data_IF_024212895002
#
_entry.id   IF_024212895002
#
_cell.length_a   1.000
_cell.length_b   1.000
_cell.length_c   1.000
_cell.angle_alpha   90.00
_cell.angle_beta   90.00
_cell.angle_gamma   90.00
#
_symmetry.space_group_name_H-M   'P 1'
#
loop_
_entity.id
_entity.type
_entity.pdbx_description
1 polymer ?
#
# COMPACT_ATOMS: atom_id res chain seq x y z
N UNK A 1 -22.12 8.23 3.99
CA UNK A 1 -22.08 7.84 2.75
C UNK A 1 -20.93 8.67 1.97
N UNK A 2 -20.83 10.37 2.59
CA UNK A 2 -20.02 10.79 2.24
C UNK A 2 -18.51 11.14 2.94
N UNK A 3 -18.50 10.49 3.81
CA UNK A 3 -17.45 9.95 5.06
C UNK A 3 -16.82 8.70 4.78
N UNK A 4 -17.45 8.17 3.86
CA UNK A 4 -16.26 6.54 3.34
C UNK A 4 -15.87 7.00 2.05
N UNK A 5 -16.47 7.85 1.26
CA UNK A 5 -15.90 8.65 -0.13
C UNK A 5 -14.42 9.56 -0.19
N UNK A 6 -15.04 10.22 1.03
CA UNK A 6 -13.36 11.11 1.80
C UNK A 6 -12.54 10.09 2.15
N UNK A 7 -12.63 8.95 2.53
CA UNK A 7 -11.47 8.23 3.04
C UNK A 7 -10.62 7.69 1.94
N UNK A 8 -11.56 6.88 0.72
CA UNK A 8 -11.11 6.42 -0.35
C UNK A 8 -10.10 7.30 -1.13
N UNK A 9 -10.76 8.36 -1.37
CA UNK A 9 -10.41 9.77 -1.92
C UNK A 9 -8.99 9.98 -0.99
N UNK A 10 -9.20 9.98 0.13
CA UNK A 10 -7.57 10.83 0.90
C UNK A 10 -6.83 9.30 0.78
N UNK A 11 -7.24 8.29 0.63
CA UNK A 11 -6.35 6.84 0.13
C UNK A 11 -5.55 6.88 -1.38
N UNK A 12 -6.50 7.42 -2.19
CA UNK A 12 -6.15 7.97 -3.43
C UNK A 12 -5.04 8.72 -3.77
N UNK A 13 -5.11 10.15 -2.90
CA UNK A 13 -4.25 10.78 -2.91
C UNK A 13 -3.03 10.09 -2.43
N UNK A 14 -2.99 9.71 -1.07
CA UNK A 14 -1.95 8.99 -0.15
C UNK A 14 -0.85 8.41 -1.26
N UNK A 15 -1.89 7.35 -2.07
CA UNK A 15 -1.16 6.44 -2.95
C UNK A 15 -0.41 7.07 -4.41
N UNK A 16 -1.03 8.52 -4.89
CA UNK A 16 -0.24 9.04 -5.36
C UNK A 16 0.86 9.73 -5.03
N UNK A 17 0.58 10.12 -3.49
CA UNK A 17 2.27 10.69 -3.02
C UNK A 17 3.24 9.96 -2.98
N UNK A 18 3.08 8.35 -2.51
CA UNK A 18 3.91 7.51 -2.20
C UNK A 18 4.45 6.93 -3.11
N UNK A 19 3.69 7.17 -4.49
CA UNK A 19 3.90 6.68 -5.70
C UNK A 19 5.24 7.16 -6.23
N UNK A 20 4.69 8.89 -6.71
CA UNK A 20 5.53 9.65 -7.07
C UNK A 20 7.02 9.58 -5.97
N UNK A 21 6.95 10.07 -4.53
CA UNK A 21 8.40 9.82 -4.28
C UNK A 21 9.12 8.81 -4.49
N UNK A 22 8.56 7.27 -5.04
CA UNK A 22 9.52 6.15 -4.88
C UNK A 22 9.53 6.67 -6.39
N UNK A 23 9.03 6.91 -7.53
CA UNK A 23 9.43 7.31 -8.65
C UNK A 23 11.06 8.40 -8.99
N UNK A 24 10.25 9.24 -7.95
CA UNK A 24 11.08 9.86 -7.89
C UNK A 24 12.21 9.45 -7.25
N UNK A 25 12.96 9.24 -6.04
CA UNK A 25 14.05 8.42 -5.27
C UNK A 25 14.61 7.31 -6.37
N UNK A 26 13.72 6.44 -7.50
CA UNK A 26 14.44 5.90 -8.46
C UNK A 26 14.98 6.30 -9.40
N UNK A 27 14.34 7.31 -10.01
CA UNK A 27 15.31 8.29 -11.16
C UNK A 27 16.09 9.12 -10.25
N UNK A 28 16.32 9.60 -9.40
CA UNK A 28 17.69 10.00 -8.84
C UNK A 28 18.43 9.06 -8.41
N UNK A 29 18.23 7.84 -8.27
CA UNK A 29 19.13 6.54 -7.59
C UNK A 29 19.68 6.07 -8.88
N UNK A 30 19.27 6.15 -10.24
CA UNK A 30 19.25 5.44 -11.71
C UNK A 30 20.00 6.82 -12.30
N UNK A 31 20.18 7.69 -11.67
CA UNK A 31 20.50 9.21 -12.69
C UNK A 31 20.01 9.26 -13.71
N UNK A 32 18.73 9.19 -13.78
CA UNK A 32 18.03 9.81 -15.09
C UNK A 32 18.03 10.79 -15.69
N UNK A 33 17.91 11.11 -16.56
CA UNK A 33 17.29 12.72 -17.20
C UNK A 33 16.21 13.26 -16.87
N UNK A 34 14.71 12.73 -17.24
CA UNK A 34 13.57 12.65 -17.25
C UNK A 34 12.99 11.87 -15.52
N UNK A 35 12.11 12.52 -15.20
CA UNK A 35 11.06 11.24 -14.30
C UNK A 35 10.55 9.85 -15.02
N UNK A 36 11.33 8.87 -14.42
CA UNK A 36 10.73 7.79 -14.75
C UNK A 36 9.66 7.01 -13.84
N UNK A 37 8.14 7.21 -14.03
CA UNK A 37 7.06 6.88 -13.06
C UNK A 37 7.39 5.24 -12.92
N UNK A 38 7.66 4.76 -13.63
CA UNK A 38 8.20 3.40 -13.79
C UNK A 38 9.18 2.28 -14.30
N UNK A 39 9.11 1.54 -14.66
CA UNK A 39 10.53 0.73 -15.26
C UNK A 39 10.58 1.45 -16.87
N UNK A 40 11.94 1.56 -17.32
CA UNK A 40 12.05 1.96 -18.47
C UNK A 40 11.13 1.29 -19.66
N UNK A 41 11.30 -0.05 -19.69
CA UNK A 41 10.68 -1.16 -20.26
C UNK A 41 8.90 -0.78 -20.46
N UNK A 42 8.49 -0.22 -19.29
CA UNK A 42 7.18 0.25 -18.82
C UNK A 42 6.93 0.97 -20.09
N UNK A 43 7.73 2.19 -19.76
CA UNK A 43 7.54 3.91 -20.30
C UNK A 43 7.75 3.69 -21.85
N UNK A 44 8.52 2.79 -22.31
CA UNK A 44 8.59 2.68 -23.55
C UNK A 44 7.14 1.96 -24.25
N UNK A 45 6.28 1.92 -23.81
CA UNK A 45 5.02 1.36 -23.89
C UNK A 45 4.54 2.55 -24.27
N UNK A 46 4.58 3.47 -23.63
CA UNK A 46 3.77 4.62 -24.31
C UNK A 46 4.50 6.15 -25.09
N UNK A 47 3.69 6.53 -26.40
CA UNK A 47 4.47 7.89 -27.27
C UNK A 47 4.96 8.87 -26.37
N UNK A 48 4.65 9.38 -24.93
CA UNK A 48 5.30 10.66 -24.12
C UNK A 48 5.60 9.69 -22.62
N UNK A 49 6.23 10.07 -21.74
CA UNK A 49 6.41 10.28 -20.35
C UNK A 49 5.65 10.41 -19.68
N UNK A 50 4.88 11.54 -20.40
CA UNK A 50 3.80 12.30 -19.73
C UNK A 50 2.40 10.85 -19.87
N UNK A 51 2.36 10.25 -20.35
CA UNK A 51 0.94 9.63 -21.09
C UNK A 51 1.59 8.54 -20.04
N UNK A 52 3.02 8.09 -19.75
CA UNK A 52 2.95 6.51 -19.52
C UNK A 52 3.12 7.43 -17.74
N UNK A 53 3.51 8.87 -17.19
CA UNK A 53 3.26 9.32 -15.82
C UNK A 53 1.79 8.95 -15.69
N UNK A 54 1.15 9.90 -16.15
CA UNK A 54 -0.55 10.11 -16.36
C UNK A 54 -1.20 9.02 -16.19
N UNK A 55 -0.82 7.32 -16.94
CA UNK A 55 -1.06 5.88 -16.18
C UNK A 55 -0.80 5.53 -14.53
N UNK A 56 0.67 5.78 -14.47
CA UNK A 56 1.23 5.53 -13.52
C UNK A 56 0.26 6.17 -12.50
N UNK A 57 -0.04 7.23 -12.33
CA UNK A 57 -0.68 7.86 -11.33
C UNK A 57 -1.75 7.61 -11.10
N UNK A 58 -2.62 6.70 -12.28
CA UNK A 58 -3.82 6.08 -12.12
C UNK A 58 -3.62 4.50 -11.06
N UNK A 59 -2.65 4.44 -11.56
CA UNK A 59 -2.39 2.96 -10.39
C UNK A 59 -2.20 2.82 -9.33
N UNK A 60 -0.83 4.24 -9.04
CA UNK A 60 -1.31 5.06 -8.00
C UNK A 60 -1.89 5.08 -6.83
N UNK A 61 -3.34 5.96 -7.49
CA UNK A 61 -4.62 6.00 -6.60
C UNK A 61 -5.29 4.41 -6.28
N UNK A 62 -5.22 4.06 -7.20
CA UNK A 62 -5.97 2.48 -7.25
C UNK A 62 -5.49 1.95 -6.16
N UNK A 63 -4.11 1.43 -5.99
CA UNK A 63 -3.60 1.08 -5.21
C UNK A 63 -3.25 1.81 -3.83
N UNK A 64 -3.94 3.24 -3.52
CA UNK A 64 -3.94 3.64 -2.57
C UNK A 64 -5.54 3.26 -1.82
N UNK A 65 -6.35 3.40 -2.59
CA UNK A 65 -8.44 3.31 -3.04
C UNK A 65 -8.08 1.68 -2.09
N UNK A 66 -7.22 0.51 -2.47
CA UNK A 66 -7.51 -1.12 -2.19
C UNK A 66 -6.92 -0.53 -0.85
N UNK A 67 -5.72 -0.48 -0.48
CA UNK A 67 -5.02 -0.46 0.91
C UNK A 67 -6.41 0.21 1.87
N UNK A 68 -6.93 1.02 1.59
CA UNK A 68 -8.00 2.23 2.35
C UNK A 68 -9.15 1.19 2.44
N UNK A 69 -9.63 0.67 1.42
CA UNK A 69 -11.42 0.11 1.30
C UNK A 69 -10.46 -1.61 1.71
N UNK A 70 -9.86 -2.01 1.89
CA UNK A 70 -9.12 -3.54 2.88
C UNK A 70 -8.94 -3.06 4.12
N UNK A 71 -8.68 -1.97 4.57
CA UNK A 71 -8.74 -1.43 5.97
C UNK A 71 -9.81 -1.56 6.73
N UNK A 72 -10.88 -1.86 6.10
CA UNK A 72 -12.03 -1.73 6.87
C UNK A 72 -12.02 -3.08 7.28
N UNK A 73 -11.77 -4.14 7.16
CA UNK A 73 -11.84 -5.30 7.45
C UNK A 73 -11.43 -4.95 9.48
N UNK A 74 -10.52 -4.46 9.45
CA UNK A 74 -10.50 -3.68 11.00
C UNK A 74 -11.21 -3.58 11.41
N UNK A 75 -12.43 -2.89 11.31
CA UNK A 75 -13.38 -2.25 12.21
C UNK A 75 -14.53 -3.64 12.17
N UNK A 76 -14.58 -4.90 11.79
CA UNK A 76 -15.05 -5.87 12.18
C UNK A 76 -15.37 -6.44 13.44
N UNK A 77 -15.92 -5.76 14.59
CA UNK A 77 -15.61 -6.10 16.38
C UNK A 77 -15.78 -7.64 16.19
N UNK A 78 -16.50 -8.44 15.40
CA UNK A 78 -16.65 -9.62 15.66
C UNK A 78 -15.58 -10.96 15.02
N UNK A 79 -14.88 -10.40 14.13
CA UNK A 79 -13.25 -10.43 14.16
C UNK A 79 -12.54 -10.32 15.27
N UNK A 80 -11.75 -11.93 15.18
CA UNK A 80 -10.22 -11.82 16.10
C UNK A 80 -9.33 -10.94 15.29
N UNK A 81 -8.23 -10.26 15.79
CA UNK A 81 -7.48 -9.45 15.14
C UNK A 81 -6.55 -10.69 13.72
N UNK A 82 -6.36 -12.11 14.31
CA UNK A 82 -5.96 -12.89 13.38
C UNK A 82 -6.66 -12.90 12.31
N UNK A 83 -7.82 -13.11 12.39
CA UNK A 83 -8.84 -13.49 11.17
C UNK A 83 -9.11 -12.04 10.59
N UNK A 84 -8.74 -10.88 10.88
CA UNK A 84 -8.98 -9.61 10.54
C UNK A 84 -7.52 -9.29 9.24
N UNK A 85 -6.32 -9.75 9.97
CA UNK A 85 -4.80 -9.64 9.78
C UNK A 85 -4.72 -10.49 8.23
N UNK A 86 -5.15 -11.51 8.92
CA UNK A 86 -4.93 -12.63 7.28
C UNK A 86 -6.09 -12.23 6.18
N UNK A 87 -7.13 -12.26 6.50
CA UNK A 87 -8.35 -11.60 5.26
C UNK A 87 -7.70 -10.35 4.71
N UNK A 88 -6.94 -9.38 5.68
CA UNK A 88 -6.64 -8.19 4.91
C UNK A 88 -5.17 -8.55 4.13
N UNK A 89 -4.38 -9.45 4.66
CA UNK A 89 -3.29 -9.96 3.73
C UNK A 89 -3.63 -10.18 2.84
N UNK A 90 -4.48 -11.17 2.66
CA UNK A 90 -5.07 -12.05 1.31
C UNK A 90 -5.94 -11.13 0.32
N UNK A 91 -6.72 -10.53 0.56
CA UNK A 91 -7.04 -9.48 -0.06
C UNK A 91 -6.11 -8.32 -0.79
N UNK A 92 -5.25 -7.53 0.11
CA UNK A 92 -4.08 -6.86 -0.14
C UNK A 92 -3.22 -7.17 -1.27
N UNK A 93 -2.71 -8.74 -0.98
CA UNK A 93 -2.13 -9.42 -1.82
C UNK A 93 -3.00 -9.48 -3.34
N UNK A 94 -4.06 -10.11 -3.42
CA UNK A 94 -4.34 -10.54 -4.48
C UNK A 94 -4.88 -9.30 -5.06
N UNK A 95 -5.55 -7.98 -4.58
CA UNK A 95 -5.41 -7.23 -5.35
C UNK A 95 -4.28 -5.80 -5.96
N UNK A 96 -3.14 -6.42 -5.11
CA UNK A 96 -2.19 -5.55 -5.59
C UNK A 96 -1.54 -5.99 -6.38
N UNK A 97 -1.48 -7.55 -6.69
CA UNK A 97 -0.50 -8.19 -7.39
C UNK A 97 -0.79 -7.38 -8.95
N UNK A 98 -1.95 -7.41 -9.19
CA UNK A 98 -2.45 -6.96 -10.84
C UNK A 98 -1.69 -6.00 -10.95
N UNK A 99 -2.04 -5.04 -10.09
CA UNK A 99 -1.53 -3.81 -9.99
C UNK A 99 -0.19 -3.39 -10.05
N UNK A 100 0.42 -4.33 -9.52
CA UNK A 100 2.14 -3.83 -9.58
C UNK A 100 2.33 -4.72 -11.38
N UNK A 101 1.80 -5.59 -11.25
CA UNK A 101 1.82 -5.96 -12.43
C UNK A 101 1.77 -5.19 -14.02
N UNK A 102 0.75 -4.12 -13.72
CA UNK A 102 0.37 -2.92 -14.85
C UNK A 102 0.93 -2.36 -14.58
N UNK A 103 1.78 -1.78 -13.34
CA UNK A 103 2.94 -0.79 -13.24
C UNK A 103 4.11 -1.38 -13.82
N UNK A 104 4.60 -2.62 -14.14
CA UNK A 104 5.73 -3.07 -14.90
C UNK A 104 6.99 -2.96 -14.08
N UNK A 105 6.63 -3.10 -12.45
CA UNK A 105 7.75 -2.70 -12.18
C UNK A 105 8.93 -4.09 -11.53
N UNK A 106 8.34 -5.57 -12.19
CA UNK A 106 8.95 -6.35 -12.48
C UNK A 106 8.55 -7.32 -13.63
N UNK A 107 9.33 -8.15 -14.31
CA UNK A 107 8.96 -8.88 -15.10
C UNK A 107 8.23 -10.34 -14.89
N UNK A 108 8.07 -10.67 -15.72
CA UNK A 108 6.69 -11.63 -15.51
C UNK A 108 7.57 -13.05 -15.73
N UNK A 109 8.25 -13.33 -14.80
CA UNK A 109 9.37 -14.89 -14.72
C UNK A 109 8.89 -15.36 -13.07
N UNK A 110 9.07 -16.98 -13.20
CA UNK A 110 8.83 -17.05 -11.85
C UNK A 110 9.73 -16.68 -10.87
N UNK A 111 10.88 -16.31 -11.18
CA UNK A 111 12.05 -15.68 -10.46
C UNK A 111 11.20 -14.21 -9.91
N UNK A 112 11.02 -13.12 -10.51
CA UNK A 112 10.53 -12.13 -10.14
C UNK A 112 9.57 -12.14 -9.29
N UNK A 113 8.21 -13.11 -9.54
CA UNK A 113 7.23 -13.77 -8.85
C UNK A 113 7.29 -13.40 -7.79
N UNK A 114 8.69 -14.63 -7.22
CA UNK A 114 8.80 -15.54 -6.23
C UNK A 114 9.48 -14.35 -5.28
N UNK A 115 10.29 -13.51 -5.88
CA UNK A 115 10.84 -12.53 -5.26
C UNK A 115 9.87 -10.88 -4.57
N UNK A 116 9.17 -10.60 -5.96
CA UNK A 116 7.74 -9.80 -5.31
C UNK A 116 7.53 -10.21 -3.53
N UNK A 117 7.42 -11.78 -4.11
CA UNK A 117 6.35 -12.23 -2.71
C UNK A 117 6.84 -11.99 -1.74
N UNK A 118 8.16 -12.42 -1.30
CA UNK A 118 8.95 -12.40 -0.27
C UNK A 118 9.21 -10.96 0.16
N UNK A 119 8.87 -10.10 -0.73
CA UNK A 119 9.42 -8.65 -0.69
C UNK A 119 7.69 -8.11 0.32
N UNK A 120 6.61 -8.60 -0.57
CA UNK A 120 5.67 -7.62 0.12
C UNK A 120 5.33 -8.53 1.17
N UNK A 121 5.85 -10.19 1.76
CA UNK A 121 5.77 -10.79 2.96
C UNK A 121 6.28 -9.68 4.00
N UNK A 122 7.67 -9.41 3.36
CA UNK A 122 8.31 -8.76 4.33
C UNK A 122 7.72 -7.15 4.58
N UNK A 123 7.54 -6.21 3.86
CA UNK A 123 6.98 -5.29 3.83
C UNK A 123 5.57 -5.25 4.92
N UNK A 124 4.78 -6.25 4.24
CA UNK A 124 3.41 -6.31 4.99
C UNK A 124 3.75 -6.19 6.48
N UNK A 125 4.74 -7.24 6.66
CA UNK A 125 4.66 -7.88 8.56
C UNK A 125 5.39 -6.63 9.24
N UNK A 126 6.54 -5.71 8.37
CA UNK A 126 7.13 -4.93 8.87
C UNK A 126 6.27 -3.41 9.33
N UNK A 127 5.00 -3.54 8.45
CA UNK A 127 4.38 -2.36 8.65
C UNK A 127 3.32 -2.51 9.87
N UNK A 128 2.82 -3.85 9.47
CA UNK A 128 1.93 -4.62 10.84
C UNK A 128 1.91 -4.57 11.92
N UNK A 129 3.51 -4.93 12.10
CA UNK A 129 4.19 -4.98 13.44
C UNK A 129 4.37 -3.56 14.06
N UNK A 130 4.49 -2.38 13.22
CA UNK A 130 4.74 -1.46 13.77
C UNK A 130 2.95 -0.62 14.22
N UNK A 131 1.95 -1.20 13.40
CA UNK A 131 0.55 -0.58 13.69
C UNK A 131 0.25 -1.39 15.12
N UNK A 132 0.62 -2.61 15.26
CA UNK A 132 -0.03 -3.57 16.31
C UNK A 132 1.38 -2.95 17.61
N UNK A 133 2.47 -2.57 17.28
CA UNK A 133 3.07 -1.74 18.48
C UNK A 133 2.08 -0.98 18.88
N UNK A 134 1.50 0.29 18.03
CA UNK A 134 1.11 1.75 18.34
C UNK A 134 -0.56 1.17 19.22
N UNK A 135 -1.10 0.13 18.57
CA UNK A 135 -2.22 -0.22 19.09
C UNK A 135 -2.08 -1.07 20.21
N UNK A 136 -1.14 -1.82 20.72
CA UNK A 136 -0.75 -1.73 22.07
C UNK A 136 -0.94 -1.10 22.73
N UNK A 137 -0.01 -0.23 22.75
CA UNK A 137 0.70 0.94 24.02
C UNK A 137 -1.25 1.70 24.09
N UNK A 138 -1.72 2.14 22.83
CA UNK A 138 -3.03 2.77 23.52
C UNK A 138 -4.26 1.70 24.52
N UNK A 139 -4.17 0.29 23.97
CA UNK A 139 -4.84 -0.03 25.14
C UNK A 139 -4.61 -0.52 26.46
N UNK A 140 -2.98 -0.37 26.47
CA UNK A 140 -2.03 -0.44 27.80
C UNK A 140 -2.56 0.89 28.95
N UNK A 141 -2.39 2.06 27.81
CA UNK A 141 -2.94 3.55 28.46
C UNK A 141 -3.92 3.69 28.77
N UNK A 142 -5.56 3.15 27.89
CA UNK A 142 -6.51 3.24 28.27
C UNK A 142 -6.89 1.81 29.66
N UNK A 143 -6.39 0.93 29.87
CA UNK A 143 -6.62 -0.11 30.97
C UNK A 143 -6.29 0.38 32.09
N UNK A 144 -4.88 1.25 32.01
CA UNK A 144 -4.06 2.10 33.33
C UNK A 144 -5.43 3.28 33.73
N UNK A 145 -6.10 3.93 32.88
CA UNK A 145 -6.89 4.83 33.34
C UNK A 145 -8.23 4.27 33.94
N UNK A 146 -8.56 3.15 33.10
CA UNK A 146 -9.84 2.38 34.08
C UNK A 146 -9.55 1.79 35.55
N UNK A 147 -7.91 1.56 35.65
CA UNK A 147 -7.53 0.67 36.71
C UNK A 147 -7.72 1.95 37.99
N UNK A 148 -7.49 3.44 37.67
CA UNK A 148 -7.21 4.51 38.25
C UNK A 148 -8.62 5.19 38.94
N UNK A 149 -9.41 4.77 37.79
CA UNK A 149 -11.05 5.19 37.90
C UNK A 149 -11.90 4.34 39.27
N UNK A 150 -11.09 3.20 39.47
CA UNK A 150 -11.53 1.65 40.13
C UNK A 150 -11.02 1.97 41.59
N UNK A 151 -10.38 3.03 41.80
CA UNK A 151 -9.56 3.00 43.12
C UNK A 151 -10.19 4.65 43.97
#
# INVERSE_FOLDING_TARGET
MTRILLKILNGAFIGIAIGYINALIFSVLFQTKYLFPSAPLFVSQFRTTLSATAFSTILWALIGCLFTVTSFIFQIERWSITRQTVAHFAITFVGFTPLALLSGWFPISGFWLFFYVIVFILIYFSIWSLEMLEAKKVVAQINDLLNMQEK
#
